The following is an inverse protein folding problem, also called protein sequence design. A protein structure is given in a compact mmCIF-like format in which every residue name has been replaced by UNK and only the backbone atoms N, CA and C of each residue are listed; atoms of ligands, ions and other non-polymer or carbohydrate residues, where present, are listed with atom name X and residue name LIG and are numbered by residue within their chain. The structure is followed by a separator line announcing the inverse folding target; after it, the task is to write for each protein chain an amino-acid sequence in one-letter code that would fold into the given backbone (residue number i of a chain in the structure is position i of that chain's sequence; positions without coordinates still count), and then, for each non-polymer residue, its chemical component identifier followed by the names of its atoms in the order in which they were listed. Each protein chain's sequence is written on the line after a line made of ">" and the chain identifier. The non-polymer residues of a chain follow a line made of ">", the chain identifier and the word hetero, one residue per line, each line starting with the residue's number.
data_IF_588164718430
#
_entry.id   IF_588164718430
#
_cell.length_a   1.000
_cell.length_b   1.000
_cell.length_c   1.000
_cell.angle_alpha   90.00
_cell.angle_beta   90.00
_cell.angle_gamma   90.00
#
_symmetry.space_group_name_H-M   'P 1'
#
loop_
_entity.id
_entity.type
_entity.pdbx_description
1 polymer ?
#
# COMPACT_ATOMS: atom_id res chain seq x y z
N UNK A 1 2.59 -10.33 -4.66
CA UNK A 1 1.31 -11.21 -4.68
C UNK A 1 0.64 -11.46 -5.77
N UNK A 2 0.26 -13.45 -5.53
CA UNK A 2 -0.66 -13.67 -6.73
C UNK A 2 -2.61 -12.85 -6.33
N UNK A 3 -3.49 -13.41 -7.37
CA UNK A 3 -4.65 -13.04 -7.25
C UNK A 3 -5.52 -13.71 -6.18
N UNK A 4 -5.93 -13.01 -5.11
CA UNK A 4 -6.97 -13.56 -4.14
C UNK A 4 -8.38 -14.23 -5.25
N UNK A 5 -8.36 -15.36 -4.81
CA UNK A 5 -9.99 -16.14 -4.82
C UNK A 5 -10.58 -16.47 -4.25
N UNK A 6 -9.88 -16.28 -2.62
CA UNK A 6 -10.82 -16.57 -1.81
C UNK A 6 -10.15 -16.13 -0.35
N UNK A 7 -10.72 -16.01 0.72
CA UNK A 7 -10.09 -14.93 1.86
C UNK A 7 -10.59 -16.01 3.18
N UNK A 8 -10.13 -16.83 3.14
CA UNK A 8 -10.54 -18.03 4.93
C UNK A 8 -9.14 -16.74 5.89
N UNK A 9 -9.94 -17.19 7.28
CA UNK A 9 -9.26 -16.59 8.26
C UNK A 9 -7.44 -16.71 8.23
N UNK A 10 -7.21 -17.73 8.11
CA UNK A 10 -5.39 -17.70 8.01
C UNK A 10 -4.94 -16.54 6.55
N UNK A 11 -5.86 -17.06 5.18
CA UNK A 11 -5.26 -16.00 3.98
C UNK A 11 -5.16 -14.42 4.21
N UNK A 12 -6.45 -14.21 5.06
CA UNK A 12 -6.85 -12.93 5.59
C UNK A 12 -5.61 -12.30 6.50
N UNK A 13 -5.21 -12.68 7.44
CA UNK A 13 -4.08 -12.92 8.78
C UNK A 13 -2.84 -12.23 8.02
N UNK A 14 -2.19 -13.10 7.02
CA UNK A 14 -0.98 -13.45 6.48
C UNK A 14 -1.26 -12.35 5.49
N UNK A 15 -2.12 -11.88 4.24
CA UNK A 15 -2.20 -10.32 3.37
C UNK A 15 -2.80 -9.32 4.46
N UNK A 16 -3.07 -9.17 5.49
CA UNK A 16 -3.22 -7.56 6.57
C UNK A 16 -1.77 -7.68 7.25
N UNK A 17 -1.00 -8.96 7.28
CA UNK A 17 0.57 -8.97 7.44
C UNK A 17 1.19 -8.30 6.42
N UNK A 18 1.29 -8.59 5.81
CA UNK A 18 1.64 -8.59 4.84
C UNK A 18 1.79 -7.13 3.91
N UNK A 19 0.42 -6.40 4.09
CA UNK A 19 -0.12 -5.03 3.72
C UNK A 19 0.57 -3.96 5.00
N UNK A 20 0.42 -4.73 6.25
CA UNK A 20 0.97 -3.83 7.43
C UNK A 20 2.77 -3.68 7.52
N UNK A 21 2.93 -4.51 6.97
CA UNK A 21 5.00 -4.68 7.17
C UNK A 21 5.15 -3.71 5.53
N UNK A 22 4.40 -3.85 4.41
CA UNK A 22 4.79 -2.71 3.24
C UNK A 22 4.29 -0.77 4.11
N UNK A 23 2.83 -1.17 4.52
CA UNK A 23 2.76 0.57 5.05
C UNK A 23 3.69 0.96 6.18
N UNK A 24 4.78 0.23 6.79
CA UNK A 24 5.78 0.07 7.61
C UNK A 24 7.09 0.52 6.91
N UNK A 25 7.23 0.04 5.75
CA UNK A 25 8.81 0.71 5.10
C UNK A 25 7.74 1.85 4.44
N UNK A 26 6.84 1.69 3.70
CA UNK A 26 6.54 3.09 2.86
C UNK A 26 6.40 4.39 4.29
N UNK A 27 5.92 3.98 5.26
CA UNK A 27 5.73 5.45 6.01
C UNK A 27 6.99 5.52 6.56
N UNK A 28 8.35 4.76 6.83
CA UNK A 28 9.52 4.87 6.88
C UNK A 28 10.33 5.63 5.67
N UNK A 29 9.72 4.97 4.43
CA UNK A 29 10.56 6.09 3.88
C UNK A 29 10.07 7.55 3.77
N UNK A 30 8.81 7.50 3.68
CA UNK A 30 8.20 9.10 3.75
C UNK A 30 8.81 9.97 4.75
N UNK A 31 8.87 9.35 6.11
CA UNK A 31 9.60 9.63 7.38
C UNK A 31 11.35 10.31 6.61
N UNK A 32 12.06 9.38 6.51
CA UNK A 32 13.24 9.52 5.67
C UNK A 32 13.20 10.66 4.85
N UNK A 33 12.21 10.29 3.59
CA UNK A 33 12.39 11.75 2.83
C UNK A 33 12.22 12.89 4.01
N UNK A 34 11.04 13.59 4.95
CA UNK A 34 10.94 14.06 5.64
C UNK A 34 11.85 14.82 6.39
N UNK A 35 12.49 14.05 6.77
CA UNK A 35 13.80 14.11 8.03
C UNK A 35 15.13 14.83 6.99
N UNK A 36 15.66 13.93 5.55
CA UNK A 36 16.55 14.38 4.73
C UNK A 36 16.62 15.62 3.89
N UNK A 37 15.29 16.36 4.26
CA UNK A 37 14.96 17.35 3.51
C UNK A 37 16.06 18.35 3.13
N UNK A 38 16.97 18.30 3.46
CA UNK A 38 18.26 19.08 2.87
C UNK A 38 18.67 18.36 1.76
N UNK A 39 19.33 19.12 0.29
CA UNK A 39 19.84 19.39 -0.34
C UNK A 39 20.28 18.24 -1.30
N UNK A 40 19.37 17.64 -1.99
CA UNK A 40 19.37 16.36 -2.84
C UNK A 40 18.94 16.34 -4.06
N UNK A 41 17.06 16.28 -3.94
CA UNK A 41 16.14 17.08 -4.75
C UNK A 41 15.96 18.09 -5.10
N UNK A 42 15.57 18.44 -6.39
CA UNK A 42 14.53 19.55 -6.57
C UNK A 42 13.18 19.56 -5.58
N UNK A 43 12.71 20.85 -5.93
CA UNK A 43 11.23 20.64 -5.09
C UNK A 43 10.34 20.52 -5.46
N UNK A 44 10.44 19.98 -7.27
CA UNK A 44 8.91 19.16 -7.96
C UNK A 44 9.35 17.78 -7.66
N UNK A 45 10.93 17.25 -7.64
CA UNK A 45 11.00 15.72 -7.59
C UNK A 45 10.53 15.27 -6.34
N UNK A 46 11.24 16.02 -5.28
CA UNK A 46 10.49 15.93 -3.71
C UNK A 46 9.29 15.86 -3.83
N UNK A 47 8.35 16.58 -3.91
CA UNK A 47 7.04 16.88 -4.44
C UNK A 47 6.18 15.59 -5.03
N UNK A 48 6.91 15.25 -6.07
CA UNK A 48 6.52 14.04 -6.98
C UNK A 48 6.57 13.06 -5.62
N UNK A 49 8.31 12.84 -5.56
CA UNK A 49 8.05 11.27 -4.38
C UNK A 49 7.60 11.12 -3.23
N UNK A 50 7.04 12.48 -2.14
CA UNK A 50 6.21 12.52 -1.43
C UNK A 50 4.62 12.15 -1.74
N UNK A 51 3.78 12.78 -2.97
CA UNK A 51 3.01 12.17 -3.45
C UNK A 51 2.61 11.07 -3.74
N UNK A 52 3.74 10.25 -4.62
CA UNK A 52 3.88 8.61 -4.60
C UNK A 52 3.86 8.05 -3.21
N UNK A 53 4.30 8.32 -2.37
CA UNK A 53 4.36 7.21 -1.03
C UNK A 53 3.08 7.19 -0.24
N UNK A 54 2.43 8.84 -0.69
CA UNK A 54 1.54 9.11 0.13
C UNK A 54 0.35 8.14 -0.69
N UNK A 55 0.43 8.73 -1.76
CA UNK A 55 -0.98 7.64 -2.60
C UNK A 55 -0.72 6.11 -2.48
N UNK A 56 0.61 5.26 -2.51
CA UNK A 56 1.07 4.21 -2.19
C UNK A 56 0.69 3.45 -1.03
N UNK A 57 0.70 5.17 0.56
CA UNK A 57 0.27 4.36 1.69
C UNK A 57 -1.29 4.61 1.62
N UNK A 58 -1.76 5.17 1.14
CA UNK A 58 -3.50 5.23 0.86
C UNK A 58 -4.04 4.39 0.39
N UNK A 59 -3.73 3.17 -0.96
CA UNK A 59 -3.93 2.04 -1.14
C UNK A 59 -3.94 1.13 -0.41
N UNK A 60 -2.73 0.82 0.23
CA UNK A 60 -2.30 -0.15 1.18
C UNK A 60 -3.16 0.14 2.86
N UNK A 61 -3.54 0.95 3.07
CA UNK A 61 -4.58 1.52 3.94
C UNK A 61 -5.96 0.69 3.36
N UNK A 62 -6.52 1.18 2.70
CA UNK A 62 -7.75 0.77 1.78
C UNK A 62 -7.71 -0.40 2.13
N UNK A 63 -6.60 -1.39 1.02
CA UNK A 63 -6.72 -2.84 0.61
C UNK A 63 -6.72 -3.26 2.27
N UNK A 64 -5.68 -2.82 3.17
CA UNK A 64 -5.92 -3.56 4.92
C UNK A 64 -7.19 -3.31 5.41
N UNK A 65 -7.87 -2.31 5.21
CA UNK A 65 -9.38 -2.22 6.18
C UNK A 65 -10.27 -3.13 4.90
N UNK A 66 -10.22 -3.22 3.85
CA UNK A 66 -11.44 -4.15 2.86
C UNK A 66 -10.22 -5.57 3.00
N UNK A 67 -9.85 -5.70 3.10
CA UNK A 67 -8.88 -7.35 3.90
C UNK A 67 -9.25 -7.90 5.16
N UNK A 68 -9.75 -6.92 6.08
CA UNK A 68 -10.08 -7.24 7.24
C UNK A 68 -11.89 -6.99 7.06
N UNK A 69 -12.42 -6.79 6.02
CA UNK A 69 -13.93 -6.74 6.65
C UNK A 69 -14.50 -7.22 5.27
N UNK A 70 -14.33 -7.81 4.21
CA UNK A 70 -14.29 -8.80 2.96
C UNK A 70 -15.18 -9.79 3.40
N UNK A 71 -16.59 -9.88 3.44
CA UNK A 71 -17.31 -10.83 3.18
C UNK A 71 -17.84 -11.34 2.07
N UNK A 72 -17.81 -10.48 0.70
CA UNK A 72 -18.53 -10.73 -0.38
C UNK A 72 -17.25 -11.31 -1.68
N UNK A 73 -17.53 -11.51 -2.55
CA UNK A 73 -16.48 -11.94 -3.73
C UNK A 73 -16.53 -10.53 -4.71
N UNK A 74 -17.30 -9.82 -4.79
CA UNK A 74 -17.06 -8.30 -5.30
C UNK A 74 -15.96 -7.39 -4.26
N UNK A 75 -16.05 -7.56 -2.69
CA UNK A 75 -15.38 -6.89 -2.05
C UNK A 75 -13.61 -7.77 -2.33
N UNK A 76 -13.32 -8.80 -2.32
CA UNK A 76 -12.56 -9.51 -2.82
C UNK A 76 -11.61 -9.34 -4.32
N UNK A 77 -12.95 -8.80 -5.20
CA UNK A 77 -11.97 -8.15 -6.53
C UNK A 77 -11.43 -6.90 -6.39
N UNK A 78 -12.59 -5.48 -5.68
CA UNK A 78 -12.16 -4.91 -5.19
C UNK A 78 -11.18 -4.63 -4.76
N UNK A 79 -11.01 -5.23 -3.77
CA UNK A 79 -9.06 -5.75 -3.14
C UNK A 79 -8.06 -6.30 -3.95
N UNK A 80 -8.49 -7.34 -4.58
CA UNK A 80 -7.13 -7.33 -6.23
C UNK A 80 -6.74 -6.17 -6.71
N UNK A 81 -8.07 -5.22 -7.05
CA UNK A 81 -7.90 -4.37 -8.09
C UNK A 81 -6.86 -3.20 -7.59
N UNK A 82 -6.85 -3.15 -5.79
CA UNK A 82 -5.86 -2.26 -5.52
C UNK A 82 -4.26 -2.86 -4.71
N UNK A 83 -4.61 -3.76 -4.98
CA UNK A 83 -3.43 -4.62 -5.14
C UNK A 83 -2.75 -4.53 -6.40
N UNK A 84 -2.98 -4.91 -7.35
CA UNK A 84 -2.49 -4.75 -8.76
C UNK A 84 -2.29 -3.38 -8.94
N UNK A 85 -2.89 -2.29 -8.77
CA UNK A 85 -2.83 -0.58 -8.91
C UNK A 85 -1.94 -0.63 -8.04
N UNK A 86 -1.62 -0.79 -6.80
CA UNK A 86 -0.39 -0.65 -5.95
C UNK A 86 0.99 -1.09 -6.41
N UNK A 87 1.13 -2.57 -7.26
CA UNK A 87 2.13 -2.95 -7.89
C UNK A 87 2.61 -1.90 -9.07
N UNK A 88 1.38 -1.36 -9.71
CA UNK A 88 1.83 -0.48 -10.89
C UNK A 88 2.44 0.81 -10.27
N UNK A 89 2.32 1.34 -9.31
CA UNK A 89 2.62 2.38 -8.94
C UNK A 89 4.10 2.07 -8.11
N UNK A 90 4.28 0.82 -8.07
CA UNK A 90 5.49 0.23 -7.34
C UNK A 90 6.75 0.13 -8.08
N UNK A 91 6.18 -0.14 -9.49
CA UNK A 91 7.36 -0.44 -10.21
C UNK A 91 7.62 0.91 -11.35
#
# INVERSE_FOLDING_TARGET
>A
MGKVLFLGQAEKEQLVQEINSQLKIKNNLLRVLFENNEHKLSRPEYRKLVNKYEEQIYLLERARRLAEEAKSREQINQLNKLIEFYHTLDT
#
